data_IF_138505013500
#
_entry.id   IF_138505013500
#
_cell.length_a   1.000
_cell.length_b   1.000
_cell.length_c   1.000
_cell.angle_alpha   90.00
_cell.angle_beta   90.00
_cell.angle_gamma   90.00
#
_symmetry.space_group_name_H-M   'P 1'
#
loop_
_entity.id
_entity.type
_entity.pdbx_description
1 polymer ?
#
# COMPACT_ATOMS: atom_id res chain seq x y z
N UNK A 1 -2.34 -28.30 -9.07
CA UNK A 1 -0.93 -28.58 -8.08
C UNK A 1 0.49 -28.11 -9.10
N UNK A 2 0.87 -27.01 -9.47
CA UNK A 2 1.61 -26.85 -10.28
C UNK A 2 3.23 -26.99 -10.01
N UNK A 3 4.31 -27.70 -10.66
CA UNK A 3 5.19 -28.14 -10.22
C UNK A 3 5.87 -27.02 -9.80
N UNK A 4 6.79 -26.45 -9.30
CA UNK A 4 7.51 -25.09 -8.61
C UNK A 4 8.93 -25.43 -9.69
N UNK A 5 9.14 -26.47 -9.79
CA UNK A 5 10.35 -27.24 -9.99
C UNK A 5 11.52 -27.26 -10.97
N UNK A 6 11.44 -25.93 -11.94
CA UNK A 6 12.35 -25.58 -13.46
C UNK A 6 12.34 -24.32 -13.25
N UNK A 7 13.13 -23.68 -12.24
CA UNK A 7 13.39 -22.38 -12.25
C UNK A 7 14.60 -22.23 -12.62
N UNK A 8 15.40 -23.23 -12.00
CA UNK A 8 17.06 -23.11 -12.00
C UNK A 8 17.84 -24.45 -11.55
N UNK A 9 18.67 -25.15 -11.44
CA UNK A 9 19.57 -25.97 -10.69
C UNK A 9 19.97 -25.23 -9.18
N UNK A 10 20.24 -23.90 -9.61
CA UNK A 10 21.44 -23.17 -8.40
C UNK A 10 20.08 -22.49 -8.14
N UNK A 11 19.25 -22.38 -7.10
CA UNK A 11 18.15 -20.91 -6.51
C UNK A 11 18.71 -21.18 -4.74
N UNK A 12 18.36 -19.45 -4.43
CA UNK A 12 18.19 -19.43 -3.12
C UNK A 12 17.24 -18.43 -2.85
N UNK A 13 16.19 -18.75 -2.24
CA UNK A 13 14.94 -18.15 -2.15
C UNK A 13 14.71 -17.83 -0.63
N UNK A 14 13.97 -16.91 -0.47
CA UNK A 14 14.49 -16.11 0.78
C UNK A 14 12.79 -16.28 1.58
N UNK A 15 12.53 -16.80 2.26
CA UNK A 15 11.15 -16.77 3.07
C UNK A 15 11.42 -16.22 4.91
N UNK A 16 11.57 -14.59 5.05
CA UNK A 16 11.62 -13.92 6.27
C UNK A 16 10.97 -13.94 7.33
N UNK A 17 9.51 -14.90 7.14
CA UNK A 17 8.39 -14.97 7.59
C UNK A 17 8.75 -16.26 8.38
N UNK A 18 9.46 -17.39 7.85
CA UNK A 18 9.54 -18.29 8.39
C UNK A 18 10.30 -18.57 9.34
N UNK A 19 11.39 -17.92 9.65
CA UNK A 19 12.45 -17.82 10.84
C UNK A 19 12.67 -16.67 11.82
N UNK A 20 12.86 -17.17 12.95
CA UNK A 20 13.12 -15.94 14.45
C UNK A 20 14.73 -15.64 14.05
N UNK A 21 15.00 -15.18 15.37
CA UNK A 21 15.85 -14.47 15.40
C UNK A 21 17.35 -15.23 15.49
N UNK A 22 16.98 -16.47 16.18
CA UNK A 22 17.86 -17.38 16.01
C UNK A 22 18.29 -18.21 14.80
N UNK A 23 17.53 -18.07 13.86
CA UNK A 23 17.57 -18.71 12.64
C UNK A 23 18.77 -17.74 11.26
N UNK A 24 18.77 -16.58 12.40
CA UNK A 24 19.55 -15.04 11.62
C UNK A 24 20.74 -15.43 12.25
N UNK A 25 21.14 -15.51 13.63
CA UNK A 25 22.09 -15.78 14.70
C UNK A 25 23.06 -17.01 13.55
N UNK A 26 22.30 -18.54 13.33
CA UNK A 26 22.44 -19.61 13.00
C UNK A 26 23.42 -19.18 11.42
N UNK A 27 22.77 -18.40 10.71
CA UNK A 27 23.39 -17.80 9.37
C UNK A 27 24.50 -17.07 9.64
N UNK A 28 24.43 -16.18 10.49
CA UNK A 28 25.59 -15.55 11.04
C UNK A 28 27.22 -16.05 11.74
N UNK A 29 26.90 -17.30 12.54
CA UNK A 29 28.04 -18.19 12.58
C UNK A 29 27.97 -18.91 12.00
N UNK A 30 27.18 -19.91 11.38
CA UNK A 30 27.53 -21.26 10.79
C UNK A 30 27.24 -21.05 9.02
N UNK A 31 28.53 -21.09 8.40
CA UNK A 31 28.66 -21.46 6.72
C UNK A 31 27.20 -22.18 6.39
N UNK A 32 26.51 -23.35 7.28
CA UNK A 32 25.48 -24.18 6.51
C UNK A 32 24.11 -23.60 6.37
N UNK A 33 23.73 -23.45 5.05
CA UNK A 33 22.31 -22.71 4.56
C UNK A 33 21.66 -23.47 4.45
N UNK A 34 21.88 -24.81 4.62
CA UNK A 34 20.54 -26.10 4.09
C UNK A 34 19.83 -25.94 5.35
N UNK A 35 20.36 -26.17 6.30
CA UNK A 35 19.37 -25.76 7.92
C UNK A 35 18.62 -24.69 8.28
N UNK A 36 18.44 -23.53 7.81
CA UNK A 36 17.99 -22.70 7.64
C UNK A 36 16.74 -22.47 7.53
N UNK A 37 15.82 -22.55 8.47
CA UNK A 37 13.77 -21.69 8.46
C UNK A 37 14.13 -20.48 7.41
N UNK A 38 14.97 -19.59 7.13
CA UNK A 38 14.67 -18.42 6.08
C UNK A 38 15.14 -18.32 4.71
N UNK A 39 15.57 -19.49 4.32
CA UNK A 39 16.25 -20.00 2.98
C UNK A 39 15.75 -21.55 2.44
N UNK A 40 15.59 -21.40 1.45
CA UNK A 40 14.52 -22.38 0.73
C UNK A 40 15.67 -22.81 -0.56
N UNK A 41 17.23 -23.54 -0.56
CA UNK A 41 17.95 -23.38 -1.48
C UNK A 41 17.91 -25.11 -1.92
N UNK A 42 18.68 -24.92 -3.36
CA UNK A 42 18.88 -25.96 -4.56
C UNK A 42 19.48 -27.08 -3.46
N UNK A 43 18.90 -28.42 -3.93
CA UNK A 43 19.64 -29.67 -2.93
C UNK A 43 21.08 -30.10 -3.68
N UNK A 44 22.34 -29.73 -2.66
CA UNK A 44 23.78 -29.63 -2.85
C UNK A 44 24.55 -28.65 -2.86
N UNK A 45 23.83 -27.25 -2.37
CA UNK A 45 24.63 -25.97 -2.36
C UNK A 45 24.45 -25.61 -0.76
N UNK A 46 25.39 -26.38 -0.24
CA UNK A 46 25.53 -26.95 1.47
C UNK A 46 26.54 -24.83 1.96
N UNK A 47 26.92 -24.61 0.86
CA UNK A 47 27.46 -23.49 1.27
C UNK A 47 27.64 -22.15 0.38
N UNK A 48 27.68 -21.06 1.11
CA UNK A 48 27.27 -19.72 0.64
C UNK A 48 28.62 -18.65 0.75
N UNK A 49 29.48 -18.44 -0.44
CA UNK A 49 30.63 -17.33 0.14
C UNK A 49 30.20 -16.51 1.22
N UNK A 50 31.34 -15.99 2.07
CA UNK A 50 31.25 -15.33 2.94
C UNK A 50 30.37 -13.76 2.34
N UNK A 51 30.69 -13.25 1.44
CA UNK A 51 30.31 -12.17 0.94
C UNK A 51 28.73 -11.73 0.22
N UNK A 52 28.54 -13.75 -0.04
CA UNK A 52 26.73 -13.70 -0.29
C UNK A 52 26.49 -13.64 0.98
N UNK A 53 26.78 -14.66 1.71
CA UNK A 53 26.23 -14.41 3.06
C UNK A 53 25.53 -13.21 3.99
N UNK A 54 26.70 -12.15 3.69
CA UNK A 54 26.47 -11.15 4.33
C UNK A 54 25.46 -10.21 3.62
N UNK A 55 25.15 -10.30 2.22
CA UNK A 55 24.00 -10.32 1.44
C UNK A 55 22.85 -10.21 1.62
N UNK A 56 22.68 -11.71 1.87
CA UNK A 56 21.61 -12.40 2.34
C UNK A 56 21.24 -11.71 4.03
N UNK A 57 22.25 -11.97 5.01
CA UNK A 57 22.15 -11.51 6.10
C UNK A 57 20.80 -9.97 6.11
N UNK A 58 21.65 -9.01 5.34
CA UNK A 58 21.45 -7.62 5.40
C UNK A 58 20.02 -7.65 4.41
N UNK A 59 19.43 -8.79 3.34
CA UNK A 59 18.26 -8.57 3.12
C UNK A 59 16.87 -9.20 4.15
N UNK A 60 17.55 -10.16 4.96
CA UNK A 60 16.74 -10.80 5.82
C UNK A 60 16.46 -9.40 7.22
N UNK A 61 17.63 -8.73 7.14
CA UNK A 61 17.47 -7.75 8.34
C UNK A 61 16.65 -6.77 7.69
N UNK A 62 16.27 -6.33 6.23
CA UNK A 62 15.93 -5.05 5.79
C UNK A 62 14.47 -5.44 5.37
N UNK A 63 14.47 -6.89 5.34
CA UNK A 63 13.12 -7.34 5.39
C UNK A 63 12.13 -7.56 6.69
N UNK A 64 13.12 -7.81 7.55
CA UNK A 64 11.71 -7.88 9.21
C UNK A 64 11.70 -6.04 9.26
N UNK A 65 12.54 -5.32 8.65
CA UNK A 65 12.23 -3.97 9.69
C UNK A 65 11.30 -3.45 8.84
N UNK A 66 11.34 -3.76 7.04
CA UNK A 66 10.08 -3.24 6.35
C UNK A 66 9.30 -3.83 7.16
N UNK A 67 8.83 -5.02 7.21
CA UNK A 67 8.06 -5.45 7.95
C UNK A 67 7.05 -5.29 8.97
N UNK A 68 8.10 -5.28 10.03
CA UNK A 68 8.16 -4.59 11.43
C UNK A 68 7.43 -3.09 10.84
N UNK A 69 8.32 -2.45 10.42
CA UNK A 69 7.19 -0.74 9.81
C UNK A 69 6.22 -0.54 9.16
N UNK A 70 5.79 -2.05 8.54
CA UNK A 70 4.01 -1.86 8.17
C UNK A 70 2.84 -1.55 8.94
N UNK A 71 3.21 -2.01 10.13
CA UNK A 71 1.86 -1.65 10.99
C UNK A 71 1.84 -0.19 11.44
N UNK A 72 3.34 0.44 12.06
CA UNK A 72 3.06 1.71 12.01
C UNK A 72 3.26 2.97 11.29
N UNK A 73 3.28 2.57 9.96
CA UNK A 73 3.50 3.07 8.64
C UNK A 73 2.06 3.56 7.98
N UNK A 74 0.80 2.09 8.45
CA UNK A 74 -0.59 1.91 8.22
C UNK A 74 -1.06 2.43 9.26
N UNK A 75 -0.81 2.82 10.19
CA UNK A 75 -1.38 3.72 11.56
C UNK A 75 -0.93 5.11 11.14
N UNK A 76 0.02 5.33 10.63
CA UNK A 76 0.32 6.98 10.32
C UNK A 76 -0.54 7.16 9.53
N UNK A 77 -0.45 6.66 8.26
CA UNK A 77 -1.39 7.02 6.87
C UNK A 77 -2.51 6.96 7.55
N UNK A 78 -3.00 6.15 7.88
CA UNK A 78 -4.79 6.49 8.70
C UNK A 78 -4.63 7.69 9.75
N UNK A 79 -4.24 7.67 10.37
CA UNK A 79 -4.07 8.84 11.79
C UNK A 79 -4.09 10.36 10.18
N UNK A 80 -3.04 10.11 9.83
CA UNK A 80 -2.63 11.41 8.67
C UNK A 80 -3.92 12.08 7.80
N UNK A 81 -4.70 10.68 7.29
CA UNK A 81 -5.76 11.01 6.62
C UNK A 81 -6.95 11.29 7.34
N UNK A 82 -7.41 10.91 8.80
CA UNK A 82 -7.93 10.92 9.55
C UNK A 82 -7.55 13.02 9.92
N UNK A 83 -6.62 13.84 10.38
CA UNK A 83 -6.26 14.66 10.50
C UNK A 83 -6.67 15.79 9.35
N UNK A 84 -5.95 15.50 8.33
CA UNK A 84 -6.57 16.11 6.51
C UNK A 84 -8.27 16.31 6.72
N UNK A 85 -9.07 15.00 7.09
CA UNK A 85 -10.46 15.49 6.85
C UNK A 85 -10.82 16.38 8.05
N UNK A 86 -10.52 15.85 9.01
CA UNK A 86 -10.92 16.72 10.74
C UNK A 86 -11.01 17.97 10.16
N UNK A 87 -9.74 18.53 9.35
CA UNK A 87 -9.34 19.94 9.00
C UNK A 87 -10.53 20.27 8.05
N UNK A 88 -10.60 19.37 6.78
CA UNK A 88 -11.53 19.59 6.01
C UNK A 88 -12.77 19.60 6.34
N UNK A 89 -13.01 19.55 7.07
CA UNK A 89 -14.64 18.84 7.60
C UNK A 89 -15.08 20.47 8.36
N UNK A 90 -14.10 21.11 9.14
CA UNK A 90 -13.98 21.90 10.06
C UNK A 90 -13.46 23.07 9.39
N UNK A 91 -13.27 23.22 8.57
CA UNK A 91 -12.52 24.19 7.85
C UNK A 91 -10.78 24.59 7.31
N UNK A 92 -10.37 25.54 8.91
CA UNK A 92 -9.40 25.52 9.02
C UNK A 92 -8.33 25.05 10.74
N UNK A 93 -7.77 25.05 10.72
CA UNK A 93 -7.53 24.40 12.48
C UNK A 93 -7.30 25.45 13.49
N UNK A 94 -7.57 27.01 12.97
CA UNK A 94 -7.87 27.79 13.88
C UNK A 94 -9.17 27.97 14.33
N UNK A 95 -10.49 27.72 13.08
CA UNK A 95 -11.95 27.32 13.20
C UNK A 95 -12.22 25.44 13.73
N UNK A 96 -10.95 24.67 13.70
CA UNK A 96 -11.13 23.34 14.41
C UNK A 96 -11.37 23.84 15.73
N UNK A 97 -9.71 23.91 16.11
CA UNK A 97 -9.85 24.39 17.74
C UNK A 97 -10.40 25.39 18.14
N UNK A 98 -11.39 26.33 18.01
CA UNK A 98 -12.59 26.69 18.52
C UNK A 98 -13.52 26.22 18.60
N UNK A 99 -13.84 24.95 17.48
CA UNK A 99 -14.76 24.49 17.30
C UNK A 99 -14.62 23.08 18.85
N UNK A 100 -13.60 23.20 18.70
CA UNK A 100 -13.41 22.01 19.76
C UNK A 100 -13.59 21.99 21.11
N UNK A 101 -13.37 23.75 21.88
CA UNK A 101 -13.43 23.95 22.39
C UNK A 101 -15.07 24.29 22.97
N UNK A 102 -15.70 24.69 21.97
CA UNK A 102 -17.49 24.68 21.88
C UNK A 102 -17.92 23.17 21.38
N UNK A 103 -16.95 22.12 21.75
CA UNK A 103 -17.58 20.90 21.69
C UNK A 103 -18.79 20.57 20.17
N UNK A 104 -18.31 21.28 18.99
CA UNK A 104 -19.27 21.28 17.88
C UNK A 104 -18.40 21.10 17.00
N UNK A 105 -17.34 20.27 16.63
CA UNK A 105 -16.55 19.45 16.08
C UNK A 105 -17.01 18.56 15.24
N UNK A 106 -17.02 18.85 13.79
CA UNK A 106 -17.64 17.45 13.12
C UNK A 106 -16.52 16.30 12.69
N UNK A 107 -16.80 15.36 13.03
CA UNK A 107 -16.07 14.13 12.79
C UNK A 107 -16.16 13.40 11.59
N UNK A 108 -15.13 13.14 10.81
CA UNK A 108 -14.86 12.49 9.52
C UNK A 108 -15.68 11.34 9.22
N UNK A 109 -16.29 10.24 8.75
CA UNK A 109 -16.99 9.45 8.68
C UNK A 109 -16.07 8.96 7.46
N UNK A 110 -15.18 7.66 7.56
CA UNK A 110 -14.32 7.54 6.84
C UNK A 110 -15.04 6.23 5.22
N UNK A 111 -16.52 6.09 6.00
CA UNK A 111 -17.57 5.42 4.72
C UNK A 111 -18.29 6.51 3.93
N UNK A 112 -18.05 7.38 4.25
CA UNK A 112 -18.48 8.62 3.71
C UNK A 112 -17.95 9.37 2.40
N UNK A 113 -18.99 9.83 1.41
CA UNK A 113 -18.48 9.96 0.36
C UNK A 113 -17.58 11.82 0.50
N UNK A 114 -17.71 12.42 1.56
CA UNK A 114 -16.87 13.26 2.13
C UNK A 114 -15.33 13.27 2.44
N UNK A 115 -15.47 11.68 2.97
CA UNK A 115 -13.77 11.25 3.31
C UNK A 115 -12.89 11.09 2.29
N UNK A 116 -11.76 11.79 2.14
CA UNK A 116 -11.00 11.44 0.99
C UNK A 116 -9.68 11.59 1.63
N UNK A 117 -9.01 10.30 0.47
CA UNK A 117 -7.16 10.07 0.69
C UNK A 117 -6.76 11.18 1.05
N UNK A 118 -5.40 10.69 1.42
CA UNK A 118 -4.29 11.79 1.01
C UNK A 118 -3.94 12.46 -0.16
N UNK A 119 -4.27 11.60 -1.04
CA UNK A 119 -3.77 12.51 -2.61
C UNK A 119 -5.56 12.76 -3.25
N UNK A 120 -6.46 12.46 -2.78
CA UNK A 120 -7.04 13.45 -3.09
C UNK A 120 -7.61 14.71 -2.16
N UNK A 121 -6.77 14.55 -1.23
CA UNK A 121 -6.61 16.20 -0.36
C UNK A 121 -5.71 17.10 -1.11
N UNK A 122 -4.71 16.38 -1.86
CA UNK A 122 -3.77 17.33 -2.57
C UNK A 122 -4.34 17.63 -4.00
N UNK A 123 -5.23 17.01 -4.67
CA UNK A 123 -5.76 17.34 -6.32
C UNK A 123 -7.22 17.03 -5.36
N UNK A 124 -8.33 18.03 -5.98
CA UNK A 124 -9.70 17.89 -5.62
C UNK A 124 -10.35 17.29 -7.06
N UNK A 125 -9.34 17.58 -8.35
CA UNK A 125 -10.19 17.45 -9.67
C UNK A 125 -10.40 16.13 -9.63
N UNK A 126 -12.21 15.90 -10.18
CA UNK A 126 -12.01 14.26 -10.53
C UNK A 126 -13.12 14.73 -12.22
N UNK A 127 -13.38 15.99 -12.52
CA UNK A 127 -13.97 16.13 -13.76
C UNK A 127 -12.89 16.03 -15.15
N UNK A 128 -14.27 14.95 -15.99
CA UNK A 128 -13.28 14.84 -17.13
C UNK A 128 -13.87 16.08 -17.85
N UNK A 129 -12.80 16.06 -19.18
CA UNK A 129 -12.50 17.74 -19.95
C UNK A 129 -13.53 17.37 -20.94
N UNK A 130 -14.01 18.72 -20.72
CA UNK A 130 -15.75 18.20 -21.59
C UNK A 130 -14.81 18.49 -22.88
N UNK A 131 -13.59 18.93 -23.36
CA UNK A 131 -13.21 19.04 -24.46
C UNK A 131 -13.31 17.89 -25.58
N UNK A 132 -12.86 16.91 -24.41
CA UNK A 132 -11.70 15.48 -25.12
C UNK A 132 -13.30 14.45 -25.35
N UNK A 133 -13.69 14.05 -26.61
CA UNK A 133 -14.84 13.43 -26.74
C UNK A 133 -14.30 12.08 -26.87
N UNK A 134 -15.03 10.97 -26.40
CA UNK A 134 -15.23 9.84 -26.63
C UNK A 134 -14.90 9.46 -28.05
N UNK A 135 -13.65 8.46 -28.10
CA UNK A 135 -13.08 8.22 -29.51
C UNK A 135 -11.78 8.97 -29.59
N UNK A 136 -11.22 10.47 -29.06
CA UNK A 136 -9.91 10.49 -28.96
C UNK A 136 -9.20 9.66 -27.89
N UNK A 137 -8.13 9.80 -29.16
CA UNK A 137 -6.75 8.89 -28.14
C UNK A 137 -7.03 9.65 -26.81
N UNK A 138 -6.61 10.61 -26.67
CA UNK A 138 -6.28 11.70 -25.06
C UNK A 138 -7.53 11.18 -24.31
N UNK A 139 -8.55 10.80 -24.67
CA UNK A 139 -9.98 10.48 -23.38
C UNK A 139 -9.66 9.38 -22.71
N UNK A 140 -9.05 8.15 -23.38
CA UNK A 140 -8.47 6.92 -22.74
C UNK A 140 -7.48 7.42 -21.61
N UNK A 141 -6.51 8.28 -22.10
CA UNK A 141 -5.51 8.76 -21.23
C UNK A 141 -6.02 9.39 -20.04
N UNK A 142 -7.25 10.55 -19.88
CA UNK A 142 -7.58 11.25 -19.30
C UNK A 142 -8.32 10.19 -18.36
N UNK A 143 -9.59 9.53 -19.00
CA UNK A 143 -10.23 8.86 -18.20
C UNK A 143 -9.08 7.73 -17.15
N UNK A 144 -8.42 7.17 -17.66
CA UNK A 144 -6.92 6.63 -17.16
C UNK A 144 -6.51 6.65 -15.79
N UNK A 145 -6.10 8.26 -16.00
CA UNK A 145 -5.62 9.16 -14.70
C UNK A 145 -5.99 9.22 -13.99
N UNK A 146 -7.30 10.16 -14.02
CA UNK A 146 -8.61 10.47 -13.40
C UNK A 146 -8.54 8.94 -12.55
N UNK A 147 -8.91 7.33 -12.97
CA UNK A 147 -9.34 6.37 -12.50
C UNK A 147 -8.48 6.27 -11.63
N UNK A 148 -7.23 5.75 -11.74
CA UNK A 148 -6.02 5.73 -11.10
C UNK A 148 -5.45 6.55 -9.97
N UNK A 149 -5.87 7.55 -10.18
CA UNK A 149 -6.29 8.63 -8.74
C UNK A 149 -7.30 8.35 -8.02
N UNK A 150 -8.87 8.11 -8.33
CA UNK A 150 -9.80 7.90 -7.58
C UNK A 150 -9.84 6.32 -7.13
N UNK A 151 -8.87 5.86 -7.37
CA UNK A 151 -8.74 4.01 -7.13
C UNK A 151 -8.21 4.23 -5.48
N UNK A 152 -8.04 5.18 -4.82
CA UNK A 152 -7.54 5.11 -3.49
C UNK A 152 -8.62 5.80 -2.31
N UNK A 153 -10.21 6.41 -3.05
CA UNK A 153 -10.83 6.82 -2.15
C UNK A 153 -11.63 5.57 -1.90
N UNK A 154 -12.96 5.79 -1.11
CA UNK A 154 -13.71 4.61 -0.95
C UNK A 154 -14.90 4.50 -1.60
N UNK A 155 -15.50 3.21 -1.49
CA UNK A 155 -17.14 3.29 -2.23
C UNK A 155 -17.92 4.40 -2.84
N UNK A 156 -18.21 5.08 -1.45
CA UNK A 156 -19.27 5.88 -1.97
C UNK A 156 -18.64 7.14 -2.15
N UNK A 157 -17.44 7.62 -2.18
CA UNK A 157 -16.95 8.83 -2.89
C UNK A 157 -16.55 8.07 -4.57
N UNK A 158 -16.72 6.94 -4.82
CA UNK A 158 -15.74 6.13 -6.17
C UNK A 158 -17.23 6.42 -7.13
N UNK A 159 -18.45 6.13 -6.12
CA UNK A 159 -19.70 5.83 -6.78
C UNK A 159 -20.64 7.53 -7.05
N UNK A 160 -20.04 8.16 -6.36
CA UNK A 160 -20.46 9.35 -6.98
C UNK A 160 -20.09 10.03 -7.95
N UNK A 161 -18.86 9.70 -8.26
CA UNK A 161 -17.91 10.65 -8.95
C UNK A 161 -18.53 9.92 -10.50
N UNK A 162 -18.24 8.32 -10.40
CA UNK A 162 -18.45 7.70 -11.69
C UNK A 162 -19.94 8.00 -12.02
N UNK A 163 -20.93 7.63 -11.48
CA UNK A 163 -22.44 7.75 -11.68
C UNK A 163 -22.60 9.44 -11.94
N UNK A 164 -22.48 10.52 -11.02
CA UNK A 164 -23.05 12.05 -10.75
C UNK A 164 -21.80 12.71 -11.76
N UNK A 165 -20.38 12.69 -11.87
CA UNK A 165 -19.92 13.66 -12.62
C UNK A 165 -19.08 12.93 -13.63
N UNK A 166 -18.83 11.75 -13.99
CA UNK A 166 -18.35 11.37 -15.75
C UNK A 166 -19.66 10.66 -16.03
N UNK A 167 -20.67 10.58 -15.49
CA UNK A 167 -22.03 10.46 -16.15
C UNK A 167 -22.19 8.70 -16.67
N UNK A 168 -21.54 7.64 -15.82
CA UNK A 168 -21.19 6.31 -16.11
C UNK A 168 -21.33 5.18 -15.23
N UNK A 169 -22.23 4.36 -15.35
CA UNK A 169 -22.47 2.75 -14.52
C UNK A 169 -21.30 2.77 -14.06
N UNK A 170 -21.19 3.18 -12.67
CA UNK A 170 -21.03 2.04 -11.14
C UNK A 170 -20.97 0.74 -11.60
N UNK A 171 -20.00 -0.12 -11.48
CA UNK A 171 -20.31 -1.58 -11.47
C UNK A 171 -20.40 -2.16 -10.23
N UNK A 172 -18.97 -2.18 -9.90
CA UNK A 172 -18.69 -2.99 -8.10
C UNK A 172 -17.10 -2.04 -7.92
N UNK A 173 -17.21 -2.36 -6.55
CA UNK A 173 -15.86 -1.97 -5.34
C UNK A 173 -15.20 -3.29 -4.63
N UNK A 174 -14.12 -3.74 -4.86
CA UNK A 174 -13.46 -4.00 -4.02
C UNK A 174 -12.71 -4.01 -3.41
N UNK A 175 -12.86 -3.99 -2.05
CA UNK A 175 -11.78 -3.49 -1.13
C UNK A 175 -10.84 -4.71 -0.83
N UNK A 176 -9.56 -3.98 -1.41
CA UNK A 176 -8.38 -4.72 -1.44
C UNK A 176 -7.92 -4.30 0.39
N UNK A 177 -7.78 -5.09 1.28
CA UNK A 177 -7.69 -5.31 2.34
C UNK A 177 -6.10 -5.57 2.32
N UNK A 178 -5.62 -4.16 2.85
CA UNK A 178 -4.39 -3.92 3.10
C UNK A 178 -4.10 -4.55 4.52
#
# INVERSE_FOLDING_TARGET
MAKEDEFSDNYVVLKPKRGGVLDLLHLLWTHDVENNKFMDVSPGLNTIEFRRRLIVINSVIVQKALHWLEKPMAWAGSLLEMWLNLLYCNGNFAVLLFRFFQGKVVMPDKESAAFVSAIGCLDRRVDLSKDIKIGDCRYIAQLSLMASKISYENEAFIKIVVEKRWEMEFLHYDKVGL
#
